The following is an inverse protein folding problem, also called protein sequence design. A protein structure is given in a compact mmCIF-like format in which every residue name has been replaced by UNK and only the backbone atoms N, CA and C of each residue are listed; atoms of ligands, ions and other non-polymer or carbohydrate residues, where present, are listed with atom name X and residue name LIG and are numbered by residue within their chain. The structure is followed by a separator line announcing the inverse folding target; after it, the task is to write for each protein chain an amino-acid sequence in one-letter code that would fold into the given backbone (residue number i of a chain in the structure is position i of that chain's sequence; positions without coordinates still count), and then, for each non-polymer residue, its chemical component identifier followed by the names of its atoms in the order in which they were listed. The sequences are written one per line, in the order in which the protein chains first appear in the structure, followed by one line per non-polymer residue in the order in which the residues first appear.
data_IF_468023120836
#
_entry.id   IF_468023120836
#
_cell.length_a   1.000
_cell.length_b   1.000
_cell.length_c   1.000
_cell.angle_alpha   90.00
_cell.angle_beta   90.00
_cell.angle_gamma   90.00
#
_symmetry.space_group_name_H-M   'P 1'
#
loop_
_entity.id
_entity.type
_entity.pdbx_description
1 polymer ?
#
# COMPACT_ATOMS: atom_id res chain seq x y z
N UNK A 1 7.69 -25.72 13.53
CA UNK A 1 8.65 -25.11 12.56
C UNK A 1 8.93 -23.71 12.64
N UNK A 2 10.14 -23.81 12.67
CA UNK A 2 10.91 -21.94 12.88
C UNK A 2 11.02 -21.94 11.74
N UNK A 3 9.63 -20.37 11.51
CA UNK A 3 9.86 -19.62 10.04
C UNK A 3 11.39 -18.92 9.93
N UNK A 4 12.34 -19.64 9.76
CA UNK A 4 13.70 -18.31 9.57
C UNK A 4 13.17 -17.17 8.83
N UNK A 5 13.46 -15.91 9.66
CA UNK A 5 12.92 -14.82 8.96
C UNK A 5 14.20 -14.67 8.13
N UNK A 6 13.78 -14.72 6.37
CA UNK A 6 14.48 -14.40 5.22
C UNK A 6 15.37 -13.26 5.03
N UNK A 7 14.91 -12.41 5.50
CA UNK A 7 15.53 -10.81 5.82
C UNK A 7 15.55 -10.50 7.40
N UNK A 8 16.52 -10.38 8.28
CA UNK A 8 16.59 -11.04 9.81
C UNK A 8 16.99 -8.88 10.20
N UNK A 9 16.64 -8.34 9.70
CA UNK A 9 17.27 -6.78 9.37
C UNK A 9 16.74 -5.92 8.74
N UNK A 10 15.47 -5.84 8.10
CA UNK A 10 15.00 -5.25 7.33
C UNK A 10 15.07 -3.63 7.23
N UNK A 11 15.71 -2.29 6.16
CA UNK A 11 15.42 -1.16 6.12
C UNK A 11 13.86 -1.01 6.31
N UNK A 12 13.93 0.07 7.35
CA UNK A 12 12.69 1.37 8.04
C UNK A 12 13.09 2.46 7.36
N UNK A 13 11.47 2.96 6.77
CA UNK A 13 11.67 4.36 5.96
C UNK A 13 10.90 5.15 7.03
N UNK A 14 11.17 6.20 7.17
CA UNK A 14 9.94 7.33 7.91
C UNK A 14 8.77 7.29 7.31
N UNK A 15 7.34 6.46 7.50
CA UNK A 15 5.84 6.77 6.80
C UNK A 15 6.02 8.51 6.59
N UNK A 16 5.52 8.75 5.73
CA UNK A 16 4.53 9.47 5.03
C UNK A 16 3.74 10.35 6.08
N UNK A 17 3.44 11.59 6.22
CA UNK A 17 2.48 12.21 7.36
C UNK A 17 1.12 12.06 6.36
N UNK A 18 0.20 11.34 7.05
CA UNK A 18 -1.34 11.12 6.26
C UNK A 18 -2.04 12.04 6.23
N UNK A 19 -2.08 12.49 4.89
CA UNK A 19 -2.89 13.85 4.69
C UNK A 19 -4.30 13.80 5.08
N UNK A 20 -4.88 14.51 5.93
CA UNK A 20 -6.36 14.42 5.96
C UNK A 20 -7.22 14.94 4.60
N UNK A 21 -8.29 13.94 4.30
CA UNK A 21 -8.89 14.52 3.07
C UNK A 21 -9.55 15.43 3.33
N UNK A 22 -9.36 16.78 2.38
CA UNK A 22 -10.54 17.71 2.25
C UNK A 22 -11.63 17.19 2.44
N UNK A 23 -12.49 17.57 3.24
CA UNK A 23 -13.97 17.70 3.45
C UNK A 23 -14.89 18.70 2.67
N UNK A 24 -15.56 17.73 1.67
CA UNK A 24 -16.16 18.57 0.94
C UNK A 24 -16.81 19.64 1.18
N UNK A 25 -16.58 20.41 0.13
CA UNK A 25 -17.72 21.96 0.97
C UNK A 25 -19.11 21.60 0.63
N UNK A 26 -20.41 21.82 1.65
CA UNK A 26 -21.30 21.65 1.35
C UNK A 26 -22.32 21.92 0.01
N UNK A 27 -21.71 22.48 -0.77
CA UNK A 27 -21.73 22.71 -2.51
C UNK A 27 -21.75 21.88 -3.53
N UNK A 28 -20.67 20.42 -2.88
CA UNK A 28 -20.38 19.26 -3.49
C UNK A 28 -21.46 17.86 -2.94
N UNK A 29 -22.14 18.24 -2.30
CA UNK A 29 -22.33 16.82 -1.59
C UNK A 29 -23.37 15.92 -2.57
N UNK A 30 -23.65 16.21 -3.83
CA UNK A 30 -24.10 15.42 -4.70
C UNK A 30 -22.95 15.18 -5.74
N UNK A 31 -21.87 15.45 -5.93
CA UNK A 31 -21.22 15.53 -7.11
C UNK A 31 -20.30 13.52 -6.43
N UNK A 32 -20.11 12.25 -7.19
CA UNK A 32 -19.33 11.70 -6.76
C UNK A 32 -17.94 11.91 -7.17
N UNK A 33 -17.25 11.63 -5.83
CA UNK A 33 -15.79 11.92 -6.00
C UNK A 33 -15.16 10.24 -6.38
N UNK A 34 -14.58 10.79 -8.01
CA UNK A 34 -13.52 10.14 -8.20
C UNK A 34 -12.33 9.11 -7.15
N UNK A 35 -12.25 7.92 -7.39
CA UNK A 35 -11.12 7.04 -6.87
C UNK A 35 -9.82 7.90 -6.98
N UNK A 36 -9.28 7.97 -6.09
CA UNK A 36 -7.77 8.64 -6.38
C UNK A 36 -6.44 7.79 -6.17
N UNK A 37 -5.44 7.68 -6.55
CA UNK A 37 -4.50 6.63 -6.63
C UNK A 37 -3.80 7.01 -4.61
N UNK A 38 -4.18 8.14 -4.28
CA UNK A 38 -4.29 8.65 -3.04
C UNK A 38 -4.68 7.47 -2.13
N UNK A 39 -6.47 7.51 -2.31
CA UNK A 39 -6.90 7.12 -1.73
C UNK A 39 -6.55 5.32 -1.38
N UNK A 40 -6.16 4.70 -2.91
CA UNK A 40 -5.88 3.61 -2.66
C UNK A 40 -4.27 3.35 -1.69
N UNK A 41 -3.56 4.21 -2.03
CA UNK A 41 -2.37 3.84 -1.17
C UNK A 41 -2.73 4.09 0.73
N UNK A 42 -3.34 5.31 0.84
CA UNK A 42 -4.21 5.29 1.98
C UNK A 42 -4.57 4.07 2.48
N UNK A 43 -5.39 2.72 1.97
CA UNK A 43 -6.07 1.35 2.07
C UNK A 43 -4.70 0.24 2.24
N UNK A 44 -3.52 0.83 1.66
CA UNK A 44 -3.00 -0.51 1.37
C UNK A 44 -1.85 -0.20 2.55
N UNK A 45 -1.35 0.88 2.60
CA UNK A 45 -0.17 1.39 3.52
C UNK A 45 0.38 1.25 4.10
N UNK A 46 -0.88 0.71 5.51
CA UNK A 46 -0.92 0.21 6.64
C UNK A 46 -1.01 -1.28 6.81
N UNK A 47 -1.01 -2.38 5.97
CA UNK A 47 -1.00 -3.67 5.86
C UNK A 47 0.60 -3.76 6.18
N UNK A 48 0.39 -4.91 7.25
CA UNK A 48 1.38 -5.67 7.87
C UNK A 48 2.06 -6.69 7.10
N UNK A 49 3.51 -6.68 6.60
CA UNK A 49 4.20 -7.46 6.23
C UNK A 49 3.73 -8.86 7.19
N UNK A 50 3.87 -9.86 6.60
CA UNK A 50 3.58 -11.64 7.15
C UNK A 50 4.98 -11.64 7.92
N UNK A 51 6.35 -11.50 7.77
CA UNK A 51 7.30 -11.48 8.27
C UNK A 51 7.53 -10.98 9.36
N UNK A 52 7.47 -9.55 9.15
CA UNK A 52 7.88 -8.47 10.16
C UNK A 52 6.58 -7.91 10.66
N UNK A 53 6.79 -6.94 11.75
CA UNK A 53 6.04 -6.39 12.46
C UNK A 53 5.99 -4.59 11.83
N UNK A 54 6.24 -4.63 10.95
CA UNK A 54 5.88 -3.43 9.81
C UNK A 54 5.24 -3.11 8.75
N UNK A 55 4.90 -2.35 8.40
CA UNK A 55 3.96 -1.71 7.76
C UNK A 55 4.37 -1.90 6.18
N UNK A 56 4.12 -2.04 4.89
CA UNK A 56 4.11 -2.28 3.19
C UNK A 56 4.67 -0.81 3.04
N UNK A 57 4.62 0.20 3.40
CA UNK A 57 5.41 1.81 3.58
C UNK A 57 6.27 1.49 4.40
N UNK A 58 6.59 1.42 5.49
CA UNK A 58 8.20 1.24 6.05
C UNK A 58 8.95 0.82 5.37
N UNK A 59 8.58 -0.67 4.82
CA UNK A 59 9.28 -1.23 4.25
C UNK A 59 9.99 -0.73 2.84
N UNK A 60 9.07 0.18 2.31
CA UNK A 60 8.54 0.72 0.32
C UNK A 60 8.59 -0.41 -0.12
N UNK A 61 7.81 -1.24 0.35
CA UNK A 61 7.06 -2.53 -0.74
C UNK A 61 6.24 -1.81 -1.84
N UNK A 62 5.76 -0.76 -0.72
CA UNK A 62 4.62 -0.03 -1.91
C UNK A 62 4.80 1.27 -1.62
N UNK A 63 4.92 2.25 -3.30
CA UNK A 63 4.82 3.51 -3.14
C UNK A 63 3.66 3.89 -3.62
N UNK A 64 3.34 5.29 -3.49
CA UNK A 64 2.06 5.96 -4.14
C UNK A 64 2.10 5.99 -5.96
N UNK A 65 2.79 6.31 -6.31
CA UNK A 65 3.82 6.37 -7.60
C UNK A 65 3.81 4.89 -8.49
N UNK A 66 3.06 3.93 -7.71
CA UNK A 66 3.34 2.57 -8.38
C UNK A 66 1.80 2.10 -8.26
N UNK A 67 0.69 2.96 -7.72
CA UNK A 67 -0.45 2.58 -7.79
C UNK A 67 -1.05 3.68 -9.12
N UNK A 68 -1.65 2.36 -10.02
CA UNK A 68 -2.36 3.14 -11.27
C UNK A 68 -3.66 3.16 -10.95
N UNK A 69 -4.80 4.33 -11.08
CA UNK A 69 -6.21 3.86 -11.22
C UNK A 69 -6.95 4.87 -12.54
N UNK A 70 -7.80 3.83 -12.80
CA UNK A 70 -9.21 4.53 -13.56
C UNK A 70 -9.97 4.00 -13.04
N UNK A 71 -10.79 4.92 -12.85
CA UNK A 71 -12.34 5.41 -12.10
C UNK A 71 -13.01 4.73 -13.29
N UNK A 72 -12.75 5.11 -14.29
CA UNK A 72 -13.87 4.90 -15.68
C UNK A 72 -13.72 3.69 -16.05
N UNK A 73 -12.80 2.77 -16.09
CA UNK A 73 -12.57 1.28 -16.20
C UNK A 73 -13.21 0.61 -14.91
N UNK A 74 -13.22 1.34 -14.03
CA UNK A 74 -13.13 0.25 -12.41
C UNK A 74 -11.99 -0.54 -12.74
N UNK A 75 -10.77 -0.10 -12.86
CA UNK A 75 -9.03 -0.70 -12.98
C UNK A 75 -7.95 -0.03 -11.81
N UNK A 76 -7.46 -0.78 -11.31
CA UNK A 76 -6.69 -0.58 -10.19
C UNK A 76 -5.61 -1.38 -10.45
N UNK A 77 -4.20 -0.53 -10.48
CA UNK A 77 -3.31 -1.64 -11.10
C UNK A 77 -2.10 -1.23 -9.95
N UNK A 78 -1.65 -2.20 -8.96
CA UNK A 78 -0.25 -1.76 -7.99
C UNK A 78 0.62 -2.15 -8.04
N UNK A 79 1.52 -2.06 -8.19
CA UNK A 79 2.86 -2.59 -8.27
C UNK A 79 3.82 -2.25 -7.51
N UNK A 80 3.74 -3.63 -6.25
CA UNK A 80 5.04 -3.65 -4.93
C UNK A 80 6.30 -4.56 -5.38
N UNK A 81 7.31 -3.84 -4.63
CA UNK A 81 8.77 -4.57 -4.57
C UNK A 81 9.05 -5.55 -3.32
N UNK A 82 8.82 -6.65 -3.89
CA UNK A 82 9.09 -7.59 -2.30
C UNK A 82 10.72 -7.51 -2.28
N UNK A 83 10.65 -7.30 -0.05
CA UNK A 83 12.30 -6.79 0.12
C UNK A 83 13.14 -8.10 -0.24
N UNK A 84 13.18 -8.99 -0.97
CA UNK A 84 14.09 -9.80 -1.47
C UNK A 84 13.98 -10.78 -1.99
N UNK A 85 14.96 -11.08 -3.03
CA UNK A 85 14.94 -12.24 -4.36
C UNK A 85 14.40 -13.19 -4.30
N UNK A 86 14.21 -14.06 -3.44
CA UNK A 86 13.42 -14.94 -2.99
C UNK A 86 11.86 -15.50 -2.05
N UNK A 87 11.50 -14.26 -1.58
CA UNK A 87 10.47 -14.31 -0.93
C UNK A 87 9.17 -14.76 -1.29
N UNK A 88 9.01 -16.26 -1.00
CA UNK A 88 7.85 -16.97 -0.60
C UNK A 88 6.60 -16.19 -0.51
N UNK A 89 6.79 -15.08 0.18
CA UNK A 89 5.41 -14.19 0.23
C UNK A 89 5.25 -13.21 0.20
N UNK A 90 5.78 -13.25 -0.94
CA UNK A 90 5.27 -11.97 -2.39
C UNK A 90 3.86 -12.36 -3.00
N UNK A 91 3.49 -13.84 -3.00
CA UNK A 91 2.52 -14.46 -3.15
C UNK A 91 1.46 -14.01 -2.31
N UNK A 92 1.49 -13.51 -1.01
CA UNK A 92 1.06 -13.73 0.38
C UNK A 92 0.52 -12.03 0.30
N UNK A 93 1.38 -11.23 0.23
CA UNK A 93 1.38 -9.87 -0.07
C UNK A 93 0.47 -9.65 -1.43
N UNK A 94 0.66 -10.27 -2.17
CA UNK A 94 -0.66 -10.01 -3.50
C UNK A 94 -1.80 -10.57 -3.13
N UNK A 95 -1.79 -11.54 -2.74
CA UNK A 95 -3.21 -11.91 -1.99
C UNK A 95 -4.19 -10.93 -0.86
N UNK A 96 -2.92 -10.43 -0.13
CA UNK A 96 -3.89 -9.43 1.11
C UNK A 96 -3.90 -7.81 0.07
N UNK A 97 -3.55 -7.68 -0.60
CA UNK A 97 -4.43 -6.60 -1.68
C UNK A 97 -5.53 -6.96 -2.91
#
# INVERSE_FOLDING_TARGET
MVYELVNANPIVYEKKECRARSVPTAVEEYAVEPIDQQEVFDHVRDIKDPEHPYSLEELKVIIEDAIEVDDQQSYVRITFTPTVEHCSMATIIGLCL
#
